data_IF_176394837855
#
_entry.id   IF_176394837855
#
_cell.length_a   1.000
_cell.length_b   1.000
_cell.length_c   1.000
_cell.angle_alpha   90.00
_cell.angle_beta   90.00
_cell.angle_gamma   90.00
#
_symmetry.space_group_name_H-M   'P 1'
#
loop_
_entity.id
_entity.type
_entity.pdbx_description
1 polymer ?
#
# COMPACT_ATOMS: atom_id res chain seq x y z
N UNK A 1 4.46 37.69 16.02
CA UNK A 1 6.18 36.96 15.60
C UNK A 1 6.45 35.80 15.67
N UNK A 2 5.58 34.73 14.57
CA UNK A 2 6.41 33.60 14.06
C UNK A 2 7.48 33.85 14.19
N UNK A 3 7.88 32.70 15.25
CA UNK A 3 9.48 32.14 15.58
C UNK A 3 9.74 31.34 13.81
N UNK A 4 10.43 31.41 12.78
CA UNK A 4 10.54 30.47 11.78
C UNK A 4 11.13 29.04 12.73
N UNK A 5 10.07 28.27 11.95
CA UNK A 5 9.64 26.86 12.55
C UNK A 5 10.72 26.30 11.43
N UNK A 6 11.94 25.62 12.65
CA UNK A 6 13.26 24.60 12.00
C UNK A 6 12.92 23.71 10.98
N UNK A 7 13.13 23.66 9.81
CA UNK A 7 13.32 22.91 8.90
C UNK A 7 13.35 21.69 8.78
N UNK A 8 12.57 20.92 8.77
CA UNK A 8 12.18 19.38 8.71
C UNK A 8 13.11 18.85 7.34
N UNK A 9 14.48 18.11 7.88
CA UNK A 9 15.17 17.61 6.61
C UNK A 9 14.66 16.18 6.59
N UNK A 10 14.23 15.76 5.36
CA UNK A 10 13.70 14.93 4.77
C UNK A 10 15.20 13.22 5.52
N UNK A 11 13.98 12.31 5.85
CA UNK A 11 15.30 11.17 5.87
C UNK A 11 15.70 10.57 4.62
N UNK A 12 16.95 10.35 4.67
CA UNK A 12 17.37 9.89 3.47
C UNK A 12 17.11 8.08 3.38
N UNK A 13 16.70 7.42 2.23
CA UNK A 13 16.58 6.19 1.89
C UNK A 13 17.04 6.08 0.74
N UNK A 14 17.88 4.76 0.88
CA UNK A 14 18.55 4.03 -0.24
C UNK A 14 17.03 3.38 -0.75
N UNK A 15 16.70 3.84 -2.12
CA UNK A 15 14.93 3.49 -2.49
C UNK A 15 15.75 1.98 -3.48
N UNK A 16 16.68 2.72 -4.12
CA UNK A 16 17.48 1.36 -5.25
C UNK A 16 17.62 0.18 -4.50
N UNK A 17 18.29 -0.06 -2.94
CA UNK A 17 18.55 -0.76 -2.51
C UNK A 17 17.06 -1.44 -1.32
N UNK A 18 15.92 -0.76 -1.21
CA UNK A 18 15.25 -0.97 -0.53
C UNK A 18 14.21 -1.91 -1.64
N UNK A 19 14.16 -1.09 -3.03
CA UNK A 19 13.39 -1.96 -4.18
C UNK A 19 13.92 -3.10 -4.16
N UNK A 20 15.18 -3.50 -4.35
CA UNK A 20 15.84 -4.60 -4.45
C UNK A 20 15.10 -5.57 -3.80
N UNK A 21 15.60 -4.91 -2.51
CA UNK A 21 14.63 -6.06 -1.66
C UNK A 21 13.51 -6.25 -1.80
N UNK A 22 12.51 -5.48 -1.92
CA UNK A 22 10.80 -5.67 -2.54
C UNK A 22 10.73 -6.48 -3.24
N UNK A 23 11.92 -6.71 -4.61
CA UNK A 23 11.30 -7.11 -5.68
C UNK A 23 12.08 -8.95 -5.24
N UNK A 24 13.33 -8.79 -4.57
CA UNK A 24 13.40 -10.31 -3.62
C UNK A 24 12.20 -10.61 -2.76
N UNK A 25 12.31 -10.09 -1.92
CA UNK A 25 10.86 -10.39 -1.15
C UNK A 25 9.52 -10.89 -2.15
N UNK A 26 9.40 -10.32 -3.09
CA UNK A 26 8.21 -10.91 -3.89
C UNK A 26 9.04 -12.29 -4.58
N UNK A 27 9.80 -12.23 -5.00
CA UNK A 27 10.68 -13.65 -5.42
C UNK A 27 10.47 -15.09 -4.49
N UNK A 28 11.01 -14.63 -3.39
CA UNK A 28 11.44 -15.67 -1.90
C UNK A 28 10.01 -16.01 -1.38
N UNK A 29 9.24 -15.17 -0.93
CA UNK A 29 8.13 -15.20 -0.26
C UNK A 29 6.95 -15.90 -0.26
N UNK A 30 7.14 -17.44 0.14
CA UNK A 30 6.05 -18.50 -0.47
C UNK A 30 4.76 -18.34 -0.03
N UNK A 31 3.50 -17.65 -0.76
CA UNK A 31 2.35 -17.74 -0.87
C UNK A 31 1.64 -18.95 -1.20
N UNK A 32 0.40 -19.05 -0.17
CA UNK A 32 -0.35 -19.99 -0.85
C UNK A 32 -1.15 -19.56 -2.26
N UNK A 33 -1.34 -20.36 -3.30
CA UNK A 33 -1.85 -20.46 -4.63
C UNK A 33 -2.52 -19.29 -4.85
N UNK A 34 -3.87 -19.07 -3.92
CA UNK A 34 -5.02 -18.33 -3.82
C UNK A 34 -4.41 -16.95 -4.21
N UNK A 35 -3.17 -16.27 -3.51
CA UNK A 35 -2.37 -15.35 -3.24
C UNK A 35 -2.01 -14.83 -4.51
N UNK A 36 -2.64 -14.00 -5.44
CA UNK A 36 -1.97 -13.21 -6.79
C UNK A 36 -0.61 -12.67 -6.55
N UNK A 37 0.68 -13.63 -6.91
CA UNK A 37 1.96 -12.90 -7.11
C UNK A 37 2.18 -11.59 -7.70
N UNK A 38 2.80 -10.66 -6.63
CA UNK A 38 2.99 -8.93 -8.15
C UNK A 38 4.20 -9.55 -8.69
N UNK A 39 4.05 -8.82 -9.73
CA UNK A 39 5.33 -9.36 -10.63
C UNK A 39 6.73 -9.04 -10.06
N UNK A 40 7.55 -9.81 -10.71
CA UNK A 40 9.17 -9.94 -9.63
C UNK A 40 9.54 -8.50 -9.70
N UNK A 41 9.20 -8.17 -10.85
CA UNK A 41 10.30 -6.60 -11.10
C UNK A 41 9.37 -5.42 -10.60
N UNK A 42 8.80 -5.02 -10.13
CA UNK A 42 7.90 -4.62 -9.56
C UNK A 42 8.53 -2.82 -9.22
N UNK A 43 7.95 -2.08 -10.26
CA UNK A 43 9.09 -0.90 -10.14
C UNK A 43 9.82 -0.25 -11.27
N UNK A 44 9.68 -1.19 -12.46
CA UNK A 44 10.63 -1.11 -13.20
C UNK A 44 9.55 -1.21 -14.41
N UNK A 45 9.90 -0.59 -15.49
CA UNK A 45 8.68 -0.21 -16.86
C UNK A 45 8.30 -1.39 -17.32
N UNK A 46 9.22 -2.78 -17.40
CA UNK A 46 9.15 -3.67 -17.55
C UNK A 46 8.10 -4.79 -17.12
N UNK A 47 8.03 -4.49 -16.05
CA UNK A 47 6.85 -5.16 -14.84
C UNK A 47 5.38 -4.21 -15.35
N UNK A 48 5.37 -3.55 -16.15
CA UNK A 48 3.57 -3.30 -16.47
C UNK A 48 3.24 -2.31 -15.41
N UNK A 49 1.92 -1.80 -15.78
CA UNK A 49 1.10 -1.34 -14.85
C UNK A 49 0.25 -2.71 -13.82
N UNK A 50 0.97 -2.07 -12.42
CA UNK A 50 0.19 -3.16 -11.31
C UNK A 50 -1.45 -3.02 -11.14
N UNK A 51 -2.23 -4.04 -11.33
CA UNK A 51 -3.53 -3.88 -11.07
C UNK A 51 -3.40 -3.74 -9.13
N UNK A 52 -5.11 -3.74 -9.30
CA UNK A 52 -5.35 -3.68 -7.46
C UNK A 52 -5.11 -4.45 -6.79
N UNK A 53 -5.26 -5.76 -7.35
CA UNK A 53 -4.62 -7.27 -6.50
C UNK A 53 -3.77 -7.26 -6.05
N UNK A 54 -2.37 -6.73 -7.04
CA UNK A 54 -0.64 -6.88 -6.88
C UNK A 54 -0.50 -5.99 -6.20
N UNK A 55 -1.16 -4.40 -5.86
CA UNK A 55 -0.74 -3.32 -5.40
C UNK A 55 -1.22 -4.05 -3.51
N UNK A 56 -2.78 -4.80 -3.33
CA UNK A 56 -2.94 -5.08 -2.66
C UNK A 56 -1.94 -5.96 -1.84
N UNK A 57 -1.95 -7.25 -2.32
CA UNK A 57 -1.32 -8.23 -1.86
C UNK A 57 0.79 -7.60 -1.62
N UNK A 58 1.19 -6.89 -2.44
CA UNK A 58 2.42 -6.23 -2.29
C UNK A 58 3.09 -5.16 -1.24
N UNK A 59 1.68 -4.47 -1.01
CA UNK A 59 1.69 -3.45 0.73
C UNK A 59 1.18 -4.58 1.62
N UNK A 60 -0.06 -5.66 1.37
CA UNK A 60 0.09 -6.13 2.72
C UNK A 60 1.03 -7.60 3.55
N UNK A 61 1.78 -8.29 2.31
CA UNK A 61 2.53 -9.05 2.24
C UNK A 61 4.24 -8.74 1.53
N UNK A 62 4.50 -8.44 1.33
CA UNK A 62 5.81 -8.50 0.24
C UNK A 62 6.84 -7.62 0.96
N UNK A 63 5.91 -5.97 1.25
CA UNK A 63 6.43 -4.91 1.37
C UNK A 63 6.68 -5.17 2.77
N UNK A 64 5.90 -5.10 3.57
CA UNK A 64 6.26 -5.37 4.70
C UNK A 64 7.45 -6.29 5.28
N UNK A 65 7.46 -8.00 5.08
CA UNK A 65 8.35 -8.00 4.82
C UNK A 65 9.94 -8.13 4.74
N UNK A 66 10.18 -7.60 3.28
CA UNK A 66 11.03 -6.59 3.01
C UNK A 66 11.50 -5.63 3.72
N UNK A 67 10.80 -5.24 4.68
CA UNK A 67 10.97 -3.43 5.39
C UNK A 67 11.73 -4.55 6.66
N UNK A 68 11.02 -5.20 7.23
CA UNK A 68 10.74 -5.84 8.39
C UNK A 68 12.41 -6.57 8.77
N UNK A 69 12.73 -6.88 7.06
CA UNK A 69 14.42 -7.79 7.10
C UNK A 69 14.94 -6.51 6.93
N UNK A 70 14.81 -5.54 6.61
CA UNK A 70 15.86 -4.72 6.57
C UNK A 70 16.43 -3.83 7.78
N UNK A 71 15.17 -3.63 8.49
CA UNK A 71 15.22 -2.82 9.23
C UNK A 71 14.66 -3.25 10.89
N UNK A 72 13.98 -4.27 10.93
CA UNK A 72 13.16 -4.76 11.98
C UNK A 72 14.41 -5.62 13.19
N UNK A 73 13.87 -5.23 14.44
CA UNK A 73 14.70 -5.85 15.41
C UNK A 73 15.02 -7.19 15.10
N UNK A 74 16.59 -7.56 15.40
CA UNK A 74 16.69 -8.91 15.25
C UNK A 74 16.48 -9.83 14.02
N UNK A 75 16.32 -8.69 12.88
CA UNK A 75 16.70 -9.46 11.42
C UNK A 75 18.22 -9.88 11.16
N UNK A 76 18.48 -11.43 10.82
CA UNK A 76 19.33 -11.65 9.94
C UNK A 76 20.67 -10.90 9.20
N UNK A 77 19.99 -10.25 8.66
CA UNK A 77 19.73 -9.08 7.54
C UNK A 77 19.90 -7.71 7.22
N UNK A 78 19.55 -7.08 8.66
CA UNK A 78 19.25 -5.88 9.13
C UNK A 78 20.33 -5.11 8.72
N UNK A 79 19.83 -3.72 8.15
CA UNK A 79 20.97 -2.78 7.42
C UNK A 79 21.62 -2.05 8.42
N UNK A 80 22.90 -1.66 8.61
CA UNK A 80 24.14 -0.67 9.62
C UNK A 80 23.13 0.34 9.83
N UNK A 81 22.06 0.71 9.24
CA UNK A 81 21.08 2.37 9.37
C UNK A 81 19.49 1.59 10.23
N UNK A 82 19.21 -0.24 9.88
CA UNK A 82 18.16 -0.10 10.78
C UNK A 82 17.35 0.67 12.01
N UNK A 83 18.37 0.96 12.61
CA UNK A 83 17.92 2.03 14.01
C UNK A 83 17.42 3.23 13.96
N UNK A 84 18.12 3.67 13.04
CA UNK A 84 17.96 5.04 12.23
C UNK A 84 16.38 5.24 11.37
N UNK A 85 16.41 3.82 10.51
CA UNK A 85 15.26 3.59 9.77
C UNK A 85 13.78 3.11 10.11
N UNK A 86 13.88 2.97 11.85
CA UNK A 86 13.19 2.41 12.32
C UNK A 86 11.74 3.21 12.55
N UNK A 87 11.78 4.58 12.45
CA UNK A 87 10.40 5.39 12.19
C UNK A 87 9.61 4.85 10.73
N UNK A 88 10.61 5.18 9.66
CA UNK A 88 10.35 4.87 8.32
C UNK A 88 9.66 3.14 8.33
N UNK A 89 10.14 2.61 8.55
CA UNK A 89 9.90 0.81 8.70
C UNK A 89 7.69 1.15 9.72
N UNK A 90 7.92 1.76 11.25
CA UNK A 90 6.88 2.34 11.91
C UNK A 90 5.87 2.71 10.76
N UNK A 91 5.95 3.54 10.25
CA UNK A 91 5.30 4.39 8.79
C UNK A 91 4.55 3.36 8.15
N UNK A 92 5.48 2.91 7.43
CA UNK A 92 5.21 1.45 6.63
C UNK A 92 4.45 0.56 7.23
N UNK A 93 4.60 0.33 8.73
CA UNK A 93 3.66 -0.66 9.05
C UNK A 93 1.84 -0.63 9.47
N UNK A 94 1.76 1.10 9.78
CA UNK A 94 0.90 1.51 9.83
C UNK A 94 0.21 1.20 8.17
N UNK A 95 0.89 2.09 7.15
CA UNK A 95 -0.08 1.57 6.05
C UNK A 95 -0.74 0.64 5.81
N UNK A 96 0.41 -0.62 6.20
CA UNK A 96 0.06 -2.26 5.78
C UNK A 96 -1.23 -2.45 6.77
N UNK A 97 -1.11 -2.24 8.25
CA UNK A 97 -2.16 -2.70 8.93
C UNK A 97 -3.82 -1.95 8.80
N UNK A 98 -3.72 -0.45 7.77
CA UNK A 98 -4.77 0.22 7.48
C UNK A 98 -5.00 -0.43 5.94
N UNK A 99 -4.45 -1.40 5.48
CA UNK A 99 -4.57 -1.85 4.07
C UNK A 99 -5.18 -3.19 4.01
N UNK A 100 -4.95 -3.88 5.31
CA UNK A 100 -5.29 -5.45 5.71
C UNK A 100 -6.81 -4.97 6.31
N UNK A 101 -7.04 -4.36 6.96
CA UNK A 101 -8.25 -3.67 7.92
C UNK A 101 -9.19 -3.41 6.81
N UNK A 102 -8.73 -2.45 5.63
CA UNK A 102 -9.57 -1.94 4.73
C UNK A 102 -10.46 -3.03 3.72
N UNK A 103 -9.18 -4.19 3.40
CA UNK A 103 -9.30 -5.40 2.55
C UNK A 103 -9.62 -6.57 3.74
N UNK A 104 -10.50 -6.40 4.78
CA UNK A 104 -10.82 -7.80 5.20
C UNK A 104 -12.78 -7.62 5.14
N UNK A 105 -13.28 -8.90 4.91
CA UNK A 105 -14.64 -9.38 4.78
C UNK A 105 -15.38 -8.99 6.00
N UNK A 106 -14.94 -8.85 7.21
CA UNK A 106 -15.74 -8.37 8.35
C UNK A 106 -15.70 -7.23 8.58
N UNK A 107 -16.48 -6.12 8.82
CA UNK A 107 -16.24 -4.53 9.40
C UNK A 107 -16.66 -4.77 10.81
N UNK A 108 -15.86 -4.20 12.00
CA UNK A 108 -16.39 -3.82 13.03
C UNK A 108 -15.79 -2.96 13.40
N UNK A 109 -16.71 -2.35 14.71
CA UNK A 109 -16.43 -1.14 15.55
C UNK A 109 -14.66 -1.23 15.55
N UNK A 110 -13.99 -1.71 16.14
CA UNK A 110 -12.81 -1.99 16.39
C UNK A 110 -12.00 -1.90 15.11
N UNK A 111 -12.24 -2.63 14.44
CA UNK A 111 -11.14 -2.29 12.90
C UNK A 111 -11.41 -1.48 12.16
N UNK A 112 -13.18 -0.44 11.90
CA UNK A 112 -13.09 1.07 11.81
C UNK A 112 -12.05 2.06 12.53
N UNK A 113 -12.16 1.67 13.77
CA UNK A 113 -11.17 2.48 14.96
C UNK A 113 -9.55 2.24 14.39
N UNK A 114 -9.10 1.10 14.05
CA UNK A 114 -8.16 0.27 13.86
C UNK A 114 -7.55 0.94 12.66
N UNK A 115 -8.44 0.83 12.01
CA UNK A 115 -8.11 1.84 10.52
C UNK A 115 -8.08 2.73 10.37
N UNK A 116 -8.57 3.38 11.48
CA UNK A 116 -8.63 5.25 11.29
C UNK A 116 -7.02 5.79 11.74
N UNK A 117 -6.89 4.77 13.18
CA UNK A 117 -5.63 5.10 14.03
C UNK A 117 -4.32 4.61 13.28
N UNK A 118 -4.27 3.63 12.43
CA UNK A 118 -2.84 3.69 11.61
C UNK A 118 -3.13 4.43 10.46
N UNK A 119 -4.10 4.80 9.98
CA UNK A 119 -3.95 5.45 8.60
C UNK A 119 -3.52 7.59 9.27
N UNK A 120 -3.80 7.46 10.57
CA UNK A 120 -3.55 8.53 11.21
C UNK A 120 -1.81 8.46 11.38
N UNK A 121 -1.60 7.64 11.88
CA UNK A 121 -0.29 7.58 12.45
C UNK A 121 0.62 7.18 11.10
N UNK A 122 0.33 6.18 10.03
CA UNK A 122 0.99 6.66 8.79
C UNK A 122 1.47 8.05 8.56
N UNK A 123 0.17 9.09 8.29
CA UNK A 123 0.22 10.52 7.61
C UNK A 123 1.24 11.05 8.61
N UNK A 124 1.18 11.08 9.91
CA UNK A 124 1.98 11.51 10.53
C UNK A 124 3.50 11.05 10.61
N UNK A 125 4.10 9.81 10.58
CA UNK A 125 5.06 9.35 10.12
C UNK A 125 5.39 9.97 8.88
N UNK A 126 4.91 9.59 7.94
CA UNK A 126 5.01 11.01 6.47
C UNK A 126 5.59 12.14 6.71
N UNK A 127 4.29 12.90 8.16
CA UNK A 127 5.39 13.79 7.82
C UNK A 127 6.33 14.62 8.36
N UNK A 128 6.76 13.48 9.55
CA UNK A 128 8.02 13.43 10.34
C UNK A 128 9.19 12.93 9.59
N UNK A 129 8.94 12.05 8.82
CA UNK A 129 10.29 11.37 8.01
C UNK A 129 10.55 12.14 6.79
N UNK A 130 9.76 12.62 6.35
CA UNK A 130 9.34 12.97 4.91
C UNK A 130 8.30 14.53 4.49
N UNK A 131 9.12 15.13 5.54
CA UNK A 131 8.24 16.88 5.52
C UNK A 131 8.25 17.18 4.01
N UNK A 132 6.69 17.79 3.79
CA UNK A 132 6.65 18.41 2.10
C UNK A 132 5.66 17.69 1.44
N UNK A 133 6.21 15.92 1.68
CA UNK A 133 5.28 14.54 1.03
C UNK A 133 3.82 14.99 1.51
N UNK A 134 3.24 15.33 0.87
CA UNK A 134 1.54 15.53 0.68
C UNK A 134 1.31 15.58 -0.73
N UNK A 135 -0.18 14.39 -0.92
CA UNK A 135 -0.81 14.71 -1.38
C UNK A 135 -2.29 14.64 -1.44
N UNK A 136 -3.02 15.20 -2.67
CA UNK A 136 -4.32 15.17 -2.22
C UNK A 136 -5.05 13.44 -2.00
N UNK A 137 -4.56 12.64 -2.45
CA UNK A 137 -4.46 11.11 -2.15
C UNK A 137 -4.31 10.62 -0.84
N UNK A 138 -3.83 11.48 0.02
CA UNK A 138 -3.40 10.97 1.41
C UNK A 138 -4.79 11.81 2.41
N UNK A 139 -5.30 12.64 1.91
CA UNK A 139 -6.44 13.66 2.34
C UNK A 139 -7.84 12.52 1.69
N UNK A 140 -8.26 11.86 0.36
CA UNK A 140 -9.07 11.15 -0.01
C UNK A 140 -8.87 10.00 0.67
N UNK A 141 -7.86 9.48 1.15
CA UNK A 141 -7.97 8.00 2.59
C UNK A 141 -8.69 8.06 3.58
N UNK A 142 -8.76 9.17 3.98
CA UNK A 142 -9.13 9.38 5.21
C UNK A 142 -10.91 9.20 4.85
N UNK A 143 -11.18 9.42 4.14
CA UNK A 143 -12.69 9.64 3.71
C UNK A 143 -13.48 7.84 3.25
N UNK A 144 -11.92 7.10 3.56
CA UNK A 144 -12.70 5.57 3.24
C UNK A 144 -12.95 4.93 4.50
N UNK A 145 -12.88 5.50 5.96
CA UNK A 145 -13.18 5.64 6.54
C UNK A 145 -14.74 5.41 6.77
N UNK A 146 -14.98 7.07 6.61
CA UNK A 146 -16.43 7.33 6.30
C UNK A 146 -17.37 6.46 5.52
N UNK A 147 -17.19 6.26 4.47
CA UNK A 147 -17.69 5.32 3.64
C UNK A 147 -17.56 3.55 4.36
N UNK A 148 -16.69 3.06 5.01
CA UNK A 148 -17.09 1.84 5.66
C UNK A 148 -17.91 2.09 6.72
N UNK A 149 -18.13 3.10 7.46
CA UNK A 149 -18.66 3.58 8.73
C UNK A 149 -20.54 3.73 7.57
N UNK A 150 -20.98 4.01 6.68
CA UNK A 150 -22.17 4.51 5.69
C UNK A 150 -22.35 3.10 4.93
N UNK A 151 -21.34 2.66 4.15
CA UNK A 151 -21.24 1.65 3.35
C UNK A 151 -20.82 0.73 2.99
N UNK A 152 -21.01 -0.20 4.45
CA UNK A 152 -20.10 -1.33 4.60
C UNK A 152 -18.35 -1.81 3.75
N UNK A 153 -17.79 -2.51 4.00
CA UNK A 153 -16.74 -2.96 3.23
C UNK A 153 -16.23 -2.00 2.46
N UNK A 154 -15.16 -2.05 1.99
CA UNK A 154 -14.16 -1.51 0.39
C UNK A 154 -14.66 -2.58 -0.49
N UNK A 155 -15.09 -3.62 -0.38
CA UNK A 155 -14.96 -4.59 -1.55
C UNK A 155 -16.62 -4.58 -2.07
N UNK A 156 -17.54 -3.47 -1.10
CA UNK A 156 -18.84 -3.72 -1.60
C UNK A 156 -19.12 -2.58 -2.27
N UNK A 157 -18.06 -1.46 -2.55
CA UNK A 157 -18.24 -0.65 -3.78
C UNK A 157 -17.38 0.04 -4.03
N UNK A 158 -15.96 -0.47 -4.03
CA UNK A 158 -15.03 -0.56 -5.11
C UNK A 158 -14.78 -0.45 -6.32
N UNK A 159 -14.31 -0.65 -7.60
CA UNK A 159 -14.54 -0.26 -8.94
C UNK A 159 -14.00 -1.37 -9.42
N UNK A 160 -13.67 -2.20 -8.91
CA UNK A 160 -13.33 -3.99 -9.58
C UNK A 160 -14.39 -4.61 -10.13
N UNK A 161 -14.97 -4.88 -9.68
CA UNK A 161 -16.25 -5.41 -10.28
C UNK A 161 -16.82 -4.89 -11.84
N UNK A 162 -17.07 -3.26 -11.74
CA UNK A 162 -17.08 -2.70 -12.99
C UNK A 162 -16.21 -2.54 -13.70
N UNK A 163 -14.77 -2.29 -12.99
CA UNK A 163 -13.32 -2.34 -14.72
C UNK A 163 -13.67 -3.77 -15.65
N UNK A 164 -13.94 -4.87 -14.22
CA UNK A 164 -13.99 -5.97 -15.22
C UNK A 164 -14.86 -6.28 -16.03
N UNK A 165 -16.11 -5.64 -15.81
CA UNK A 165 -17.45 -5.95 -16.79
C UNK A 165 -17.35 -4.45 -18.37
N UNK A 166 -16.47 -3.17 -17.91
CA UNK A 166 -16.57 -2.78 -19.26
C UNK A 166 -15.11 -2.94 -19.49
N UNK A 167 -13.91 -3.80 -19.60
CA UNK A 167 -13.22 -4.74 -20.12
C UNK A 167 -13.76 -6.62 -20.75
N UNK A 168 -15.34 -6.77 -20.69
CA UNK A 168 -15.75 -7.62 -20.93
C UNK A 168 -16.65 -6.92 -22.30
N UNK A 169 -17.22 -5.94 -21.89
CA UNK A 169 -17.79 -4.93 -22.74
C UNK A 169 -16.90 -4.57 -24.39
N UNK A 170 -16.07 -3.91 -23.78
CA UNK A 170 -15.05 -3.62 -24.54
C UNK A 170 -15.03 -4.61 -25.82
N UNK A 171 -14.72 -6.13 -25.31
CA UNK A 171 -14.43 -7.24 -26.39
C UNK A 171 -15.60 -7.46 -27.29
N UNK A 172 -16.86 -7.16 -26.64
CA UNK A 172 -17.70 -7.55 -27.80
C UNK A 172 -18.01 -7.05 -28.96
N UNK A 173 -18.01 -7.61 -29.85
CA UNK A 173 -17.80 -6.88 -31.36
C UNK A 173 -18.87 -5.90 -31.60
N UNK A 174 -18.64 -4.27 -31.70
CA UNK A 174 -19.80 -3.51 -32.08
C UNK A 174 -19.83 -3.50 -33.58
N UNK A 175 -19.69 -4.65 -34.32
CA UNK A 175 -19.57 -3.93 -36.25
C UNK A 175 -21.19 -3.97 -36.27
N UNK A 176 -22.07 -3.44 -35.53
CA UNK A 176 -23.97 -3.02 -36.15
C UNK A 176 -24.23 -4.28 -36.69
N UNK A 177 -23.93 -5.12 -36.78
CA UNK A 177 -23.99 -6.35 -37.64
C UNK A 177 -24.41 -7.28 -36.64
N UNK A 178 -26.21 -7.52 -36.70
CA UNK A 178 -27.03 -8.60 -35.92
C UNK A 178 -27.01 -9.80 -36.87
N UNK A 179 -26.64 -10.93 -36.31
CA UNK A 179 -26.66 -12.00 -36.76
C UNK A 179 -25.18 -13.10 -37.49
N UNK A 180 -24.05 -12.50 -37.14
CA UNK A 180 -22.84 -12.91 -37.66
C UNK A 180 -21.70 -12.91 -36.27
#
# INVERSE_FOLDING_TARGET
MTKPLTPLVPVGVDSVNVLKRVQKAVKEVITPSWVTRPPPEVGFSRAGTLKADHWRVLFSVHLPLALISLWGTGSPIAGTDATRMSSVLQTSMHLTCASIVMCRNNLSANRLDLFRRSLVAHIEGLKQDFPGFMLPSHHLAFHIHDFMKSHANVREWWNFSFENLIGKLQRIPTNHKIGE
#
